data_IF_762225495976
#
_entry.id   IF_762225495976
#
_cell.length_a   1.000
_cell.length_b   1.000
_cell.length_c   1.000
_cell.angle_alpha   90.00
_cell.angle_beta   90.00
_cell.angle_gamma   90.00
#
_symmetry.space_group_name_H-M   'P 1'
#
loop_
_entity.id
_entity.type
_entity.pdbx_description
1 polymer ?
#
# COMPACT_ATOMS: atom_id res chain seq x y z
N UNK A 1 -6.75 -18.43 4.91
CA UNK A 1 -6.31 -17.28 4.03
C UNK A 1 -6.11 -15.96 5.04
N UNK A 2 -5.20 -15.36 4.67
CA UNK A 2 -4.76 -14.17 5.06
C UNK A 2 -6.03 -13.32 5.00
N UNK A 3 -7.07 -12.60 6.00
CA UNK A 3 -7.63 -11.22 5.71
C UNK A 3 -7.42 -10.31 5.91
N UNK A 4 -7.11 -9.51 5.13
CA UNK A 4 -6.14 -8.21 5.32
C UNK A 4 -7.41 -6.75 4.86
N UNK A 5 -7.38 -6.33 6.07
CA UNK A 5 -8.67 -5.25 5.93
C UNK A 5 -7.94 -3.81 5.56
N UNK A 6 -8.41 -2.82 4.95
CA UNK A 6 -7.90 -1.90 4.62
C UNK A 6 -8.04 -0.48 5.84
N UNK A 7 -7.31 -0.01 6.14
CA UNK A 7 -7.33 1.11 7.27
C UNK A 7 -6.96 1.80 7.07
N UNK A 8 -7.74 3.32 7.49
CA UNK A 8 -6.96 4.48 6.76
C UNK A 8 -6.42 5.56 8.80
N UNK A 9 -5.23 6.09 8.82
CA UNK A 9 -4.38 6.24 9.22
C UNK A 9 -4.68 7.75 9.31
N UNK A 10 -4.47 8.20 10.58
CA UNK A 10 -4.97 9.66 11.11
C UNK A 10 -3.80 10.15 12.13
N UNK A 11 -3.08 11.30 11.81
CA UNK A 11 -1.83 11.54 12.84
C UNK A 11 -2.59 13.24 13.85
N UNK A 12 -2.33 12.99 14.95
CA UNK A 12 -2.79 13.93 15.95
C UNK A 12 -1.58 15.08 15.54
N UNK A 13 -2.28 16.42 16.20
CA UNK A 13 -1.13 17.33 16.28
C UNK A 13 0.21 17.58 16.97
N UNK A 14 1.44 18.00 16.72
CA UNK A 14 2.55 17.69 17.45
C UNK A 14 2.46 18.29 18.77
N UNK A 15 1.36 19.46 18.85
CA UNK A 15 1.33 19.25 20.17
C UNK A 15 0.31 18.51 21.61
N UNK A 16 0.09 17.01 20.56
CA UNK A 16 -0.09 16.18 21.33
C UNK A 16 0.73 14.89 21.67
N UNK A 17 1.95 15.19 21.18
CA UNK A 17 2.94 14.32 21.18
C UNK A 17 2.63 13.31 19.90
N UNK A 18 2.47 13.68 19.01
CA UNK A 18 2.69 12.84 17.48
C UNK A 18 1.66 11.46 17.05
N UNK A 19 0.54 11.71 18.07
CA UNK A 19 0.28 10.78 18.05
C UNK A 19 -0.53 9.76 16.71
N UNK A 20 -0.53 8.29 16.59
CA UNK A 20 -1.42 7.73 15.13
C UNK A 20 -2.08 7.18 15.97
N UNK A 21 -3.47 7.80 14.95
CA UNK A 21 -4.96 6.24 15.48
C UNK A 21 -5.49 5.66 13.77
N UNK A 22 -5.13 3.81 14.20
CA UNK A 22 -5.47 3.65 12.65
C UNK A 22 -6.89 3.25 12.93
N UNK A 23 -8.08 3.37 11.78
CA UNK A 23 -8.92 2.64 12.02
C UNK A 23 -9.66 2.02 10.83
N UNK A 24 -10.32 0.77 11.01
CA UNK A 24 -10.77 0.04 9.44
C UNK A 24 -11.94 1.15 8.93
N UNK A 25 -11.56 1.11 7.60
CA UNK A 25 -12.66 1.87 6.40
C UNK A 25 -13.77 1.53 7.07
N UNK A 26 -14.15 0.00 7.08
CA UNK A 26 -16.01 -0.28 7.65
C UNK A 26 -15.71 -0.58 8.87
N UNK A 27 -16.13 0.53 9.77
CA UNK A 27 -16.22 0.30 11.37
C UNK A 27 -16.83 -0.74 12.19
N UNK A 28 -18.44 -0.56 11.24
CA UNK A 28 -19.32 -0.82 11.68
C UNK A 28 -20.07 -2.47 10.99
N UNK A 29 -18.85 -2.98 10.61
CA UNK A 29 -18.45 -4.62 11.13
C UNK A 29 -17.12 -5.35 11.84
N UNK A 30 -16.26 -4.05 11.71
CA UNK A 30 -14.73 -4.07 12.13
C UNK A 30 -14.26 -2.98 13.80
N UNK A 31 -14.95 -3.93 14.77
CA UNK A 31 -15.42 -3.25 16.24
C UNK A 31 -13.82 -3.09 16.26
N UNK A 32 -12.88 -2.74 15.81
CA UNK A 32 -11.41 -1.91 16.79
C UNK A 32 -10.66 -1.13 16.16
N UNK A 33 -9.66 -0.43 16.62
CA UNK A 33 -8.81 0.48 16.28
C UNK A 33 -7.65 0.14 17.22
N UNK A 34 -6.46 0.66 15.93
CA UNK A 34 -5.14 0.69 16.67
C UNK A 34 -4.64 2.18 17.19
N UNK A 35 -3.69 2.61 18.01
CA UNK A 35 -3.44 3.82 18.35
C UNK A 35 -1.77 3.59 18.59
N UNK A 36 -1.16 4.82 19.10
CA UNK A 36 0.22 4.97 19.36
C UNK A 36 0.63 5.94 18.92
N UNK A 37 2.55 6.02 19.07
CA UNK A 37 3.20 7.23 18.62
C UNK A 37 3.36 6.93 17.44
N UNK A 38 4.21 8.11 16.46
CA UNK A 38 4.15 7.76 15.24
C UNK A 38 5.68 6.76 15.01
N UNK A 39 6.08 6.89 16.27
CA UNK A 39 7.42 5.77 15.96
C UNK A 39 6.99 4.00 16.63
N UNK A 40 5.96 4.33 17.01
CA UNK A 40 5.41 2.71 17.25
C UNK A 40 4.54 2.95 15.79
N UNK A 41 3.76 3.16 15.33
CA UNK A 41 3.72 3.07 13.90
C UNK A 41 4.67 2.88 12.60
N UNK A 42 5.34 3.30 12.66
CA UNK A 42 6.85 3.21 11.94
C UNK A 42 7.65 1.65 12.21
N UNK A 43 7.68 1.05 13.54
CA UNK A 43 8.29 -0.27 13.72
C UNK A 43 6.90 -1.05 13.91
N UNK A 44 5.45 -0.73 13.40
CA UNK A 44 4.02 -2.06 13.42
C UNK A 44 3.67 -2.31 14.79
N UNK A 45 4.01 -1.25 15.94
CA UNK A 45 4.10 -1.98 17.36
C UNK A 45 2.79 -0.97 17.85
N UNK A 46 1.73 -0.41 17.05
CA UNK A 46 0.65 0.24 17.64
C UNK A 46 -0.26 -0.52 18.65
N UNK A 47 -1.13 -0.01 19.84
CA UNK A 47 -1.83 -1.23 20.96
C UNK A 47 -3.16 -0.91 19.75
N UNK A 48 -3.38 -2.00 19.71
CA UNK A 48 -5.19 -2.74 19.52
C UNK A 48 -5.92 -2.25 20.73
N UNK A 49 -7.05 -1.26 20.06
CA UNK A 49 -8.35 -1.27 21.12
C UNK A 49 -9.43 -2.25 20.42
N UNK A 50 -10.08 -2.98 21.36
CA UNK A 50 -11.29 -3.72 20.79
C UNK A 50 -12.28 -2.32 21.42
N UNK A 51 -13.49 -2.27 20.97
CA UNK A 51 -14.54 -1.78 21.06
C UNK A 51 -15.36 -2.46 21.63
N UNK A 52 -16.58 -2.47 22.20
CA UNK A 52 -17.50 -2.97 23.18
C UNK A 52 -18.59 -2.84 22.49
N UNK A 53 -19.01 -2.55 21.09
CA UNK A 53 -20.17 -2.18 20.07
C UNK A 53 -19.69 -1.84 18.78
N UNK A 54 -19.88 -2.24 18.12
CA UNK A 54 -19.38 -1.44 16.77
C UNK A 54 -20.08 0.33 16.89
N UNK A 55 -19.04 1.15 16.21
CA UNK A 55 -19.57 2.49 16.03
C UNK A 55 -19.53 3.40 14.07
N UNK A 56 -20.49 3.71 14.52
CA UNK A 56 -20.38 4.62 12.56
C UNK A 56 -19.05 4.93 12.48
N UNK A 57 -18.49 4.51 11.60
CA UNK A 57 -17.39 5.40 10.88
C UNK A 57 -16.98 6.61 10.91
N UNK A 58 -18.30 7.08 10.45
CA UNK A 58 -18.21 8.81 10.17
C UNK A 58 -18.24 9.31 11.71
N UNK A 59 -18.64 8.91 12.85
CA UNK A 59 -19.12 10.07 14.15
C UNK A 59 -17.46 9.69 14.75
N UNK A 60 -17.28 8.51 14.46
CA UNK A 60 -15.49 8.21 15.58
C UNK A 60 -14.34 9.07 14.52
N UNK A 61 -14.71 9.25 13.12
CA UNK A 61 -13.67 9.92 12.11
C UNK A 61 -13.54 11.16 12.75
N UNK A 62 -15.25 12.34 12.93
CA UNK A 62 -15.22 13.29 12.96
C UNK A 62 -14.81 13.93 14.63
N UNK A 63 -15.40 12.52 15.50
CA UNK A 63 -14.78 12.95 17.09
C UNK A 63 -13.37 13.27 16.87
N UNK A 64 -12.40 12.34 16.37
CA UNK A 64 -10.97 12.56 16.30
C UNK A 64 -10.45 14.05 15.17
N UNK A 65 -11.50 13.90 14.17
CA UNK A 65 -11.23 15.34 13.64
C UNK A 65 -11.51 16.39 14.70
N UNK A 66 -12.69 16.83 15.20
CA UNK A 66 -12.43 17.87 16.47
C UNK A 66 -11.24 17.73 17.51
N UNK A 67 -10.74 16.65 17.91
CA UNK A 67 -9.45 16.49 18.42
C UNK A 67 -8.42 16.83 17.73
N UNK A 68 -8.34 17.74 16.13
CA UNK A 68 -7.44 18.28 15.50
C UNK A 68 -6.64 16.82 14.56
N UNK A 69 -7.15 15.32 14.64
CA UNK A 69 -6.48 14.25 13.88
C UNK A 69 -6.20 14.52 12.54
N UNK A 70 -5.97 14.83 11.70
CA UNK A 70 -5.88 14.65 10.22
C UNK A 70 -5.20 13.31 9.80
N UNK A 71 -5.85 13.24 8.37
CA UNK A 71 -5.72 11.95 7.24
C UNK A 71 -4.41 12.08 7.13
N UNK A 72 -3.65 10.98 7.00
CA UNK A 72 -2.46 10.62 6.75
C UNK A 72 -1.98 9.62 5.59
N UNK A 73 -2.78 8.50 5.85
CA UNK A 73 -2.47 7.58 4.83
C UNK A 73 -3.53 6.36 4.85
N UNK A 74 -3.57 5.59 3.67
CA UNK A 74 -4.30 4.61 3.82
C UNK A 74 -3.22 3.26 3.92
N UNK A 75 -3.26 2.37 4.98
CA UNK A 75 -2.55 1.35 4.67
C UNK A 75 -3.60 -0.56 4.95
N UNK A 76 -3.10 -1.67 4.99
CA UNK A 76 -3.93 -2.85 5.24
C UNK A 76 -3.36 -3.43 6.47
N UNK A 77 -3.94 -3.55 7.08
CA UNK A 77 -4.12 -4.41 8.40
C UNK A 77 -4.27 -5.78 8.84
N UNK A 78 -3.39 -6.89 8.55
CA UNK A 78 -3.88 -8.49 8.38
C UNK A 78 -4.92 -8.77 9.98
N UNK A 79 -6.05 -9.17 9.61
CA UNK A 79 -7.21 -9.82 11.34
C UNK A 79 -5.84 -10.74 11.42
N UNK A 80 -6.26 -10.64 12.88
CA UNK A 80 -6.01 -11.63 14.02
C UNK A 80 -4.30 -11.24 14.35
N UNK A 81 -3.43 -10.96 13.41
CA UNK A 81 -1.76 -10.60 13.96
C UNK A 81 -1.99 -8.96 13.89
N UNK A 82 -2.67 -8.34 13.13
CA UNK A 82 -2.33 -6.97 13.18
C UNK A 82 -1.34 -6.72 12.61
N UNK A 83 -0.94 -7.60 11.49
CA UNK A 83 0.95 -6.87 10.95
C UNK A 83 -0.04 -5.67 10.06
N UNK A 84 0.78 -4.98 9.69
CA UNK A 84 0.51 -3.23 8.74
C UNK A 84 1.16 -3.78 7.20
N UNK A 85 0.85 -3.14 6.52
CA UNK A 85 1.62 -2.97 5.01
C UNK A 85 1.03 -1.60 4.77
N UNK A 86 1.98 -0.91 3.49
CA UNK A 86 1.91 0.13 2.97
C UNK A 86 0.83 -0.26 1.10
N UNK A 87 1.16 -1.32 1.33
CA UNK A 87 0.59 -2.05 -0.25
C UNK A 87 -0.21 -2.77 -0.23
N UNK A 88 -1.22 -2.46 -1.16
CA UNK A 88 -2.51 -3.51 -1.19
C UNK A 88 -2.54 -5.15 -1.18
N UNK A 89 -2.98 -6.17 -0.61
CA UNK A 89 -1.80 -7.52 -0.32
C UNK A 89 -2.64 -7.90 -1.86
N UNK A 90 -4.23 -7.30 -1.70
CA UNK A 90 -5.37 -8.09 -2.53
C UNK A 90 -4.90 -7.36 -4.47
N UNK A 91 -3.82 -6.22 -5.00
CA UNK A 91 -3.34 -5.99 -5.56
C UNK A 91 -2.26 -7.08 -6.21
N UNK A 92 -1.64 -7.71 -6.96
CA UNK A 92 -0.67 -8.29 -7.49
C UNK A 92 -0.08 -7.07 -7.52
N UNK A 93 1.18 -6.76 -7.51
CA UNK A 93 2.00 -5.26 -7.98
C UNK A 93 2.42 -5.83 -9.56
N UNK A 94 2.32 -4.94 -10.13
CA UNK A 94 2.81 -5.53 -12.40
C UNK A 94 3.76 -5.70 -11.92
N UNK A 95 4.91 -5.58 -11.04
CA UNK A 95 6.09 -5.53 -11.07
C UNK A 95 6.38 -7.23 -11.40
N UNK A 96 5.04 -8.23 -11.72
CA UNK A 96 5.59 -9.64 -12.17
C UNK A 96 5.17 -9.58 -13.18
N UNK A 97 4.83 -8.68 -14.12
CA UNK A 97 4.09 -8.72 -15.28
C UNK A 97 5.22 -8.16 -16.51
N UNK A 98 6.46 -7.88 -16.36
CA UNK A 98 7.31 -7.42 -16.93
C UNK A 98 8.68 -8.46 -16.87
N UNK A 99 8.77 -9.71 -17.76
CA UNK A 99 9.28 -10.46 -17.54
C UNK A 99 8.99 -10.80 -18.77
N UNK A 100 9.00 -10.39 -20.01
CA UNK A 100 8.70 -10.76 -21.99
C UNK A 100 10.06 -11.82 -21.75
N UNK A 101 9.55 -12.90 -22.04
CA UNK A 101 10.74 -13.50 -22.94
C UNK A 101 11.15 -12.81 -24.28
N UNK A 102 12.07 -12.35 -23.92
CA UNK A 102 13.07 -12.28 -25.44
C UNK A 102 12.64 -12.09 -26.21
N UNK A 103 11.96 -10.70 -26.70
CA UNK A 103 11.58 -10.73 -27.95
C UNK A 103 12.70 -10.90 -29.23
N UNK A 104 12.86 -11.99 -30.40
CA UNK A 104 13.95 -12.46 -31.09
C UNK A 104 14.42 -11.41 -31.88
N UNK A 105 15.19 -10.26 -31.80
CA UNK A 105 15.45 -9.43 -32.77
C UNK A 105 15.29 -9.59 -34.26
N UNK A 106 14.54 -8.70 -34.89
CA UNK A 106 14.86 -9.18 -36.20
C UNK A 106 16.17 -9.23 -36.85
N UNK A 107 16.25 -10.53 -38.20
CA UNK A 107 17.48 -10.55 -38.49
C UNK A 107 17.77 -9.56 -39.24
N UNK A 108 18.93 -9.43 -38.89
CA UNK A 108 19.62 -8.26 -39.51
C UNK A 108 19.84 -8.18 -41.14
N UNK A 109 19.51 -7.40 -41.65
CA UNK A 109 18.89 -7.19 -43.21
C UNK A 109 20.83 -6.95 -43.95
N UNK A 110 20.94 -8.30 -44.65
CA UNK A 110 22.23 -8.89 -44.94
C UNK A 110 22.11 -7.51 -46.54
N UNK A 111 22.31 -6.43 -46.48
CA UNK A 111 23.04 -5.88 -47.73
C UNK A 111 23.93 -6.68 -48.56
N UNK A 112 23.44 -7.51 -49.14
CA UNK A 112 24.70 -8.09 -50.78
C UNK A 112 24.97 -6.76 -51.22
N UNK A 113 26.84 -5.91 -50.60
CA UNK A 113 27.23 -4.97 -51.48
C UNK A 113 27.70 -5.75 -52.57
N UNK A 114 27.02 -5.81 -54.03
CA UNK A 114 27.72 -6.54 -55.24
C UNK A 114 28.32 -5.30 -55.65
N UNK A 115 30.02 -5.29 -54.86
CA UNK A 115 31.22 -4.68 -55.55
C UNK A 115 31.38 -5.59 -56.85
N UNK A 116 31.71 -4.80 -58.21
CA UNK A 116 32.03 -4.85 -59.25
C UNK A 116 33.50 -5.48 -59.00
N UNK A 117 33.40 -6.91 -60.36
CA UNK A 117 34.61 -7.28 -61.05
C UNK A 117 34.62 -6.78 -62.25
N UNK A 118 35.81 -6.04 -62.77
CA UNK A 118 36.23 -5.93 -63.81
C UNK A 118 37.26 -7.45 -64.07
N UNK A 119 37.30 -8.18 -65.66
CA UNK A 119 38.35 -8.06 -66.21
C UNK A 119 38.32 -9.36 -67.09
N UNK A 120 38.62 -9.15 -68.76
CA UNK A 120 39.20 -9.50 -69.60
C UNK A 120 38.96 -11.13 -69.98
N UNK A 121 38.35 -11.18 -71.23
CA UNK A 121 39.24 -11.62 -72.37
C UNK A 121 39.25 -11.82 -73.53
#
# INVERSE_FOLDING_TARGET
>A
MANWIECEVYCAPSSSGGKVWVCPANMNQIPWTMSGTKARFDNSSLTVNTLNTPKDAWNFKEEKRQKGYSYFSTIWVESGTFRMRKDNPNIKSESELERDPISPSPPEAVYEIKSSGLFNF
#
